data_IF_281509164750
#
_entry.id   IF_281509164750
#
_cell.length_a   1.000
_cell.length_b   1.000
_cell.length_c   1.000
_cell.angle_alpha   90.00
_cell.angle_beta   90.00
_cell.angle_gamma   90.00
#
_symmetry.space_group_name_H-M   'P 1'
#
loop_
_entity.id
_entity.type
_entity.pdbx_description
1 polymer ?
#
# COMPACT_ATOMS: atom_id res chain seq x y z
N UNK A 1 26.24 -17.26 -8.30
CA UNK A 1 27.15 -17.75 -9.80
C UNK A 1 28.26 -17.37 -8.26
N UNK A 2 29.47 -18.18 -7.87
CA UNK A 2 31.00 -18.12 -7.41
C UNK A 2 31.64 -17.53 -7.95
N UNK A 3 31.99 -16.63 -7.95
CA UNK A 3 33.28 -15.95 -8.22
C UNK A 3 34.80 -16.06 -7.61
N UNK A 4 35.86 -16.62 -8.30
CA UNK A 4 37.31 -17.25 -7.67
C UNK A 4 37.72 -15.85 -7.67
N UNK A 5 39.29 -16.03 -6.89
CA UNK A 5 40.28 -15.55 -6.82
C UNK A 5 39.97 -13.54 -6.71
N UNK A 6 38.81 -13.18 -5.62
CA UNK A 6 38.25 -12.00 -5.25
C UNK A 6 39.34 -11.32 -3.90
N UNK A 7 39.94 -10.58 -4.39
CA UNK A 7 40.73 -9.47 -3.59
C UNK A 7 39.82 -8.77 -2.62
N UNK A 8 38.92 -8.30 -3.14
CA UNK A 8 38.37 -7.10 -2.34
C UNK A 8 37.06 -6.50 -2.86
N UNK A 9 35.89 -7.24 -1.96
CA UNK A 9 34.39 -7.14 -2.44
C UNK A 9 33.60 -6.66 -1.18
N UNK A 10 32.50 -6.13 -1.11
CA UNK A 10 31.87 -5.73 0.07
C UNK A 10 30.71 -6.32 0.01
N UNK A 11 29.77 -6.69 1.29
CA UNK A 11 28.33 -7.12 1.09
C UNK A 11 27.36 -6.34 0.71
N UNK A 12 26.60 -7.08 -0.37
CA UNK A 12 25.28 -6.18 -1.25
C UNK A 12 26.53 -4.63 -2.00
N UNK A 13 27.10 -5.24 -2.24
CA UNK A 13 28.15 -4.37 -3.46
C UNK A 13 27.45 -5.00 -4.62
N UNK A 14 27.23 -4.06 -5.87
CA UNK A 14 27.11 -4.00 -7.25
C UNK A 14 28.29 -4.68 -7.76
N UNK A 15 27.97 -5.66 -8.74
CA UNK A 15 28.77 -6.37 -10.03
C UNK A 15 27.93 -6.25 -11.17
N UNK A 16 28.89 -5.69 -12.07
CA UNK A 16 28.91 -5.95 -13.32
C UNK A 16 29.66 -7.22 -13.84
N UNK A 17 28.38 -7.68 -14.70
CA UNK A 17 28.89 -9.30 -15.47
C UNK A 17 29.13 -8.95 -17.03
N UNK A 18 30.14 -9.40 -17.61
CA UNK A 18 29.89 -9.40 -19.23
C UNK A 18 30.44 -10.47 -19.35
N UNK A 19 29.39 -11.57 -20.24
CA UNK A 19 29.47 -12.65 -20.68
C UNK A 19 30.23 -12.50 -21.98
N UNK A 20 30.53 -14.07 -22.26
CA UNK A 20 31.25 -14.18 -23.51
C UNK A 20 31.07 -13.97 -24.88
N UNK A 21 29.66 -13.50 -24.91
CA UNK A 21 29.15 -12.87 -26.31
C UNK A 21 28.54 -11.04 -26.22
N UNK A 22 29.36 -10.49 -25.16
CA UNK A 22 28.92 -9.22 -24.77
C UNK A 22 28.09 -8.80 -24.18
N UNK A 23 27.14 -9.20 -24.09
CA UNK A 23 26.03 -8.99 -23.06
C UNK A 23 26.83 -8.62 -21.88
N UNK A 24 25.96 -7.71 -21.20
CA UNK A 24 26.34 -7.10 -19.76
C UNK A 24 24.80 -7.38 -19.00
N UNK A 25 25.31 -8.14 -17.48
CA UNK A 25 24.55 -8.39 -16.52
C UNK A 25 24.62 -7.79 -15.40
N UNK A 26 24.35 -7.43 -14.28
CA UNK A 26 24.36 -6.67 -13.11
C UNK A 26 23.68 -7.87 -12.27
N UNK A 27 24.95 -7.79 -10.84
CA UNK A 27 24.09 -9.11 -9.81
C UNK A 27 24.54 -7.59 -9.24
N UNK A 28 24.39 -8.72 -7.44
CA UNK A 28 24.93 -7.89 -6.04
C UNK A 28 25.87 -9.37 -5.55
N UNK A 29 26.83 -8.43 -4.32
CA UNK A 29 27.26 -9.69 -3.65
C UNK A 29 26.54 -9.87 -1.95
N UNK A 30 26.26 -11.51 -2.39
CA UNK A 30 25.61 -11.72 -1.05
C UNK A 30 26.48 -12.14 0.02
N UNK A 31 27.59 -12.86 -0.56
CA UNK A 31 28.99 -13.28 0.61
C UNK A 31 30.07 -13.30 0.36
N UNK A 32 31.28 -13.09 1.18
CA UNK A 32 32.64 -12.74 0.63
C UNK A 32 33.34 -13.33 1.60
N UNK A 33 34.29 -14.53 1.11
CA UNK A 33 34.76 -15.23 2.16
C UNK A 33 36.18 -15.95 1.19
N UNK A 34 37.36 -16.28 1.79
CA UNK A 34 38.15 -17.26 1.40
C UNK A 34 38.75 -16.54 0.00
N UNK A 35 38.68 -15.97 -0.26
CA UNK A 35 38.85 -15.04 -1.67
C UNK A 35 38.13 -15.63 -3.03
N UNK A 36 36.52 -15.71 -2.11
CA UNK A 36 35.84 -15.60 -3.11
C UNK A 36 34.79 -14.87 -2.93
N UNK A 37 33.89 -14.93 -3.91
CA UNK A 37 32.39 -13.92 -3.39
C UNK A 37 31.03 -14.95 -4.03
N UNK A 38 29.85 -14.89 -3.08
CA UNK A 38 29.20 -15.18 -4.14
C UNK A 38 27.90 -14.22 -4.41
N UNK A 39 27.60 -14.15 -5.65
CA UNK A 39 27.01 -12.88 -6.29
C UNK A 39 25.44 -13.80 -6.91
N UNK A 40 24.56 -13.09 -6.67
CA UNK A 40 23.53 -12.93 -7.29
C UNK A 40 23.36 -12.18 -8.40
N UNK A 41 22.75 -12.68 -9.51
CA UNK A 41 22.74 -12.17 -10.75
C UNK A 41 21.40 -11.75 -11.33
N UNK A 42 21.07 -10.82 -11.39
CA UNK A 42 19.79 -9.59 -11.50
C UNK A 42 18.95 -10.72 -12.66
N UNK A 43 19.64 -10.53 -14.35
CA UNK A 43 19.11 -11.21 -15.06
C UNK A 43 19.55 -12.59 -14.93
N UNK A 44 19.45 -13.38 -14.31
CA UNK A 44 19.74 -14.85 -14.19
C UNK A 44 20.88 -15.11 -14.66
N UNK A 45 21.14 -16.65 -14.52
CA UNK A 45 22.62 -17.44 -14.96
C UNK A 45 22.40 -18.07 -15.92
N UNK A 46 21.34 -18.26 -16.43
CA UNK A 46 21.07 -18.55 -17.79
C UNK A 46 22.49 -18.50 -19.41
N UNK A 47 23.21 -19.20 -19.71
CA UNK A 47 24.22 -18.60 -20.90
C UNK A 47 25.45 -17.80 -20.44
N UNK A 48 25.71 -17.99 -18.78
CA UNK A 48 26.50 -17.79 -18.03
C UNK A 48 27.33 -19.08 -18.47
N UNK A 49 28.68 -19.05 -18.58
CA UNK A 49 29.96 -19.71 -19.09
C UNK A 49 31.08 -19.60 -18.10
N UNK A 50 31.43 -20.75 -17.23
CA UNK A 50 32.21 -21.14 -16.21
C UNK A 50 33.89 -20.21 -16.56
N UNK A 51 33.96 -20.31 -17.73
CA UNK A 51 35.28 -19.82 -18.55
C UNK A 51 34.77 -18.80 -19.56
N UNK A 52 35.42 -17.72 -19.34
CA UNK A 52 34.78 -16.42 -20.71
C UNK A 52 34.18 -14.94 -19.97
N UNK A 53 33.32 -15.43 -19.02
CA UNK A 53 32.29 -14.55 -18.08
C UNK A 53 33.74 -13.69 -17.52
N UNK A 54 33.36 -11.82 -17.20
CA UNK A 54 34.08 -10.91 -16.56
C UNK A 54 33.33 -10.34 -16.04
N UNK A 55 33.95 -10.75 -14.38
CA UNK A 55 32.77 -10.15 -13.32
C UNK A 55 33.50 -8.66 -12.61
N UNK A 56 33.43 -7.35 -12.85
CA UNK A 56 33.94 -5.83 -12.56
C UNK A 56 32.79 -6.36 -10.93
N UNK A 57 33.95 -5.68 -10.19
CA UNK A 57 33.05 -5.42 -8.60
C UNK A 57 33.22 -3.71 -8.35
N UNK A 58 32.10 -2.93 -8.35
CA UNK A 58 31.58 -1.75 -8.59
C UNK A 58 32.34 -0.43 -7.53
N UNK A 59 32.45 -1.10 -6.58
CA UNK A 59 32.31 -0.91 -5.14
C UNK A 59 31.75 0.09 -4.13
N UNK A 60 30.64 -0.05 -5.06
CA UNK A 60 28.97 0.96 -4.48
C UNK A 60 28.13 0.15 -4.47
N UNK A 61 27.14 -0.07 -3.66
CA UNK A 61 25.77 -0.53 -3.94
C UNK A 61 24.99 0.00 -4.71
N UNK A 62 23.67 -0.69 -4.81
CA UNK A 62 22.79 -0.09 -6.25
C UNK A 62 22.23 1.54 -5.30
N UNK A 63 22.32 2.07 -6.63
CA UNK A 63 21.41 3.79 -6.70
C UNK A 63 20.69 3.79 -7.18
N UNK A 64 19.53 4.54 -7.02
CA UNK A 64 18.00 5.58 -8.00
C UNK A 64 18.87 6.51 -8.78
N UNK A 65 18.78 6.63 -9.74
CA UNK A 65 18.55 8.23 -10.09
C UNK A 65 17.69 9.24 -10.09
N UNK A 66 17.55 10.25 -9.61
CA UNK A 66 16.60 10.82 -8.95
C UNK A 66 16.54 12.10 -9.45
N UNK A 67 15.16 12.75 -9.74
CA UNK A 67 15.17 14.05 -10.27
C UNK A 67 13.12 13.90 -10.56
N UNK A 68 13.04 15.45 -10.23
CA UNK A 68 11.51 15.77 -10.69
C UNK A 68 10.98 15.22 -12.03
N UNK A 69 11.92 15.02 -12.91
CA UNK A 69 11.52 14.59 -14.52
C UNK A 69 11.43 13.06 -14.34
N UNK A 70 11.16 12.08 -13.48
CA UNK A 70 10.81 10.79 -13.07
C UNK A 70 8.91 11.12 -12.76
N UNK A 71 8.37 12.39 -12.45
CA UNK A 71 6.79 12.19 -12.76
C UNK A 71 5.90 11.72 -14.23
N UNK A 72 5.14 11.45 -13.94
CA UNK A 72 5.01 11.14 -15.48
C UNK A 72 5.32 9.80 -16.05
N UNK A 73 6.16 9.21 -15.16
CA UNK A 73 7.34 8.30 -16.18
C UNK A 73 6.64 6.49 -15.75
N UNK A 74 7.04 5.64 -16.48
CA UNK A 74 7.39 4.49 -16.23
C UNK A 74 8.76 3.28 -16.18
N UNK A 75 8.40 2.93 -15.22
CA UNK A 75 9.99 2.01 -14.93
C UNK A 75 10.02 0.69 -14.95
N UNK A 76 11.05 -0.32 -14.97
CA UNK A 76 11.02 -1.58 -14.63
C UNK A 76 11.13 -1.77 -13.08
N UNK A 77 11.41 -2.99 -12.47
CA UNK A 77 11.58 -3.31 -11.46
C UNK A 77 12.71 -3.33 -10.68
N UNK A 78 13.84 -2.41 -11.55
CA UNK A 78 15.06 -1.92 -11.41
C UNK A 78 15.37 -0.31 -11.39
N UNK A 79 14.21 0.26 -12.01
CA UNK A 79 14.14 1.41 -12.17
C UNK A 79 14.72 2.03 -13.42
N UNK A 80 15.10 1.55 -14.59
CA UNK A 80 15.29 1.57 -15.81
C UNK A 80 13.99 2.17 -16.42
N UNK A 81 13.79 3.13 -17.38
CA UNK A 81 12.71 3.86 -18.33
C UNK A 81 12.70 2.07 -18.89
N UNK A 82 10.52 2.18 -18.88
CA UNK A 82 10.16 1.05 -19.82
C UNK A 82 9.17 1.91 -20.48
N UNK A 83 8.89 2.72 -21.02
CA UNK A 83 8.33 3.90 -21.28
C UNK A 83 8.58 4.02 -22.98
N UNK A 84 9.96 3.94 -23.55
CA UNK A 84 10.70 4.03 -24.62
C UNK A 84 11.09 5.15 -24.56
N UNK A 85 11.15 6.30 -23.35
CA UNK A 85 11.72 7.42 -23.44
C UNK A 85 13.50 7.23 -22.97
N UNK A 86 14.06 7.81 -23.37
CA UNK A 86 15.65 8.01 -22.70
C UNK A 86 15.67 8.24 -20.95
N UNK A 87 17.32 7.78 -20.89
CA UNK A 87 17.02 8.14 -19.09
C UNK A 87 16.53 9.53 -18.39
N UNK A 88 16.02 9.66 -17.21
CA UNK A 88 15.94 11.35 -16.67
C UNK A 88 17.38 11.66 -16.86
N UNK A 89 17.21 13.42 -16.58
CA UNK A 89 18.60 13.98 -16.16
C UNK A 89 18.35 13.81 -14.33
N UNK A 90 19.38 12.83 -13.81
CA UNK A 90 19.46 13.05 -12.51
C UNK A 90 20.06 13.94 -11.45
N UNK A 91 19.29 14.57 -11.03
CA UNK A 91 19.84 15.88 -9.97
C UNK A 91 20.63 15.17 -8.98
N UNK A 92 20.54 13.87 -8.45
CA UNK A 92 21.17 12.86 -7.02
C UNK A 92 20.93 11.52 -7.88
N UNK A 93 22.01 10.96 -7.04
CA UNK A 93 21.61 9.54 -7.00
C UNK A 93 21.95 8.68 -5.80
N UNK A 94 20.74 7.95 -5.11
CA UNK A 94 20.30 7.68 -4.00
C UNK A 94 20.43 6.41 -3.91
N UNK A 95 21.07 5.53 -2.58
CA UNK A 95 20.82 4.28 -2.38
C UNK A 95 19.85 3.56 -2.14
N UNK A 96 19.35 2.68 -2.77
CA UNK A 96 17.44 2.48 -2.74
C UNK A 96 17.52 1.47 -1.65
N UNK A 97 18.71 1.27 -0.41
CA UNK A 97 18.22 0.75 0.66
C UNK A 97 17.88 1.65 1.54
N UNK A 98 18.34 3.22 1.75
CA UNK A 98 17.72 3.69 1.79
C UNK A 98 18.28 4.31 3.03
N UNK A 99 18.11 5.42 4.00
CA UNK A 99 18.45 5.75 5.25
C UNK A 99 17.26 5.62 6.38
N UNK A 100 18.07 5.17 7.62
CA UNK A 100 16.53 4.88 8.55
C UNK A 100 16.63 5.98 9.19
N UNK A 101 14.85 6.71 8.84
CA UNK A 101 14.49 7.33 9.72
C UNK A 101 14.91 7.72 11.14
N UNK A 102 15.79 8.61 11.53
CA UNK A 102 15.67 9.06 13.05
C UNK A 102 14.49 9.25 14.05
N UNK A 103 14.07 8.42 15.08
CA UNK A 103 12.73 8.10 15.63
C UNK A 103 12.54 9.87 16.11
N UNK A 104 13.34 10.48 16.24
CA UNK A 104 13.62 12.03 16.82
C UNK A 104 12.79 13.08 16.20
N UNK A 105 13.69 12.52 14.79
CA UNK A 105 13.29 13.52 13.86
C UNK A 105 11.81 13.15 13.43
N UNK A 106 10.81 12.03 13.43
CA UNK A 106 9.75 12.02 13.10
C UNK A 106 8.52 12.96 13.36
N UNK A 107 7.64 13.75 13.10
CA UNK A 107 6.70 14.41 13.29
C UNK A 107 5.01 13.44 13.23
N UNK A 108 4.17 13.71 14.31
CA UNK A 108 3.59 13.15 14.30
C UNK A 108 2.29 12.84 13.32
N UNK A 109 1.82 12.02 12.66
CA UNK A 109 0.62 12.28 11.79
C UNK A 109 -0.74 12.64 12.06
N UNK A 110 -0.92 13.77 11.55
CA UNK A 110 -2.33 14.82 11.90
C UNK A 110 -3.13 15.30 10.61
N UNK A 111 -2.47 15.13 9.49
CA UNK A 111 -3.27 15.54 8.34
C UNK A 111 -3.71 14.82 7.47
N UNK A 112 -5.33 14.39 7.13
CA UNK A 112 -6.09 14.22 6.35
C UNK A 112 -5.37 13.66 4.81
N UNK A 113 -5.58 12.26 4.29
CA UNK A 113 -5.63 12.01 2.75
C UNK A 113 -7.25 11.86 2.46
N UNK A 114 -7.26 12.26 1.35
CA UNK A 114 -8.84 12.08 0.72
C UNK A 114 -8.15 10.92 -0.51
N UNK A 115 -8.94 10.12 -0.06
CA UNK A 115 -8.67 8.74 -1.03
C UNK A 115 -10.14 8.80 -2.09
N UNK A 116 -10.92 9.25 -1.70
CA UNK A 116 -12.35 9.04 -2.57
C UNK A 116 -12.94 8.38 -2.29
N UNK A 117 -12.89 6.98 -1.47
CA UNK A 117 -13.41 5.84 -0.93
C UNK A 117 -13.97 6.21 0.16
N UNK A 118 -15.34 6.31 -0.04
CA UNK A 118 -16.08 6.47 0.99
C UNK A 118 -16.00 5.55 2.82
N UNK A 119 -15.95 4.37 2.47
CA UNK A 119 -15.53 3.76 3.34
C UNK A 119 -14.19 4.00 3.98
N UNK A 120 -12.87 4.19 3.09
CA UNK A 120 -11.68 4.61 3.71
C UNK A 120 -11.83 6.17 4.46
N UNK A 121 -12.11 6.77 3.38
CA UNK A 121 -12.37 8.40 4.04
C UNK A 121 -13.09 8.71 5.03
N UNK A 122 -14.40 7.69 5.46
CA UNK A 122 -15.31 8.18 6.58
C UNK A 122 -15.49 7.31 7.76
N UNK A 123 -14.47 5.83 7.72
CA UNK A 123 -14.42 5.18 8.99
C UNK A 123 -13.11 4.46 9.26
N UNK A 124 -11.87 4.80 7.70
CA UNK A 124 -10.49 4.25 7.90
C UNK A 124 -9.85 5.36 7.60
N UNK A 125 -9.96 6.30 8.42
CA UNK A 125 -9.37 7.50 7.46
C UNK A 125 -7.60 7.71 7.22
N UNK A 126 -7.21 7.66 6.24
CA UNK A 126 -5.92 7.66 6.08
C UNK A 126 -5.08 9.10 6.22
N UNK A 127 -3.98 8.85 7.14
CA UNK A 127 -3.44 10.03 7.66
C UNK A 127 -1.98 10.21 6.75
N UNK A 128 -1.33 11.78 6.78
CA UNK A 128 -0.25 11.82 5.96
C UNK A 128 0.95 11.56 6.96
N UNK A 129 1.75 10.31 5.88
CA UNK A 129 2.81 9.83 7.01
C UNK A 129 2.44 8.33 7.30
N UNK A 130 1.06 8.24 6.75
CA UNK A 130 0.98 7.06 7.53
C UNK A 130 0.96 5.52 7.31
N UNK A 131 1.17 4.71 8.12
CA UNK A 131 1.16 3.10 7.00
C UNK A 131 0.24 2.64 7.14
N UNK A 132 -0.80 2.44 5.72
CA UNK A 132 -2.37 2.01 6.59
C UNK A 132 -2.33 0.76 5.03
N UNK A 133 -2.09 -0.91 5.44
CA UNK A 133 -2.37 -1.46 4.51
C UNK A 133 -3.18 -2.14 3.72
N UNK A 134 -3.84 -2.41 3.06
CA UNK A 134 -4.64 -3.48 2.29
C UNK A 134 -5.08 -4.81 2.11
N UNK A 135 -5.44 -5.67 3.10
CA UNK A 135 -5.41 -7.26 3.29
C UNK A 135 -6.66 -7.38 2.56
N UNK A 136 -6.07 -8.18 1.33
CA UNK A 136 -7.06 -9.28 0.65
C UNK A 136 -6.72 -10.25 0.21
N UNK A 137 -7.98 -10.70 -0.25
CA UNK A 137 -8.14 -12.61 -0.96
C UNK A 137 -7.46 -12.68 -2.34
N UNK A 138 -6.88 -14.06 -2.57
CA UNK A 138 -6.82 -14.19 -3.99
C UNK A 138 -8.24 -13.87 -5.05
N UNK A 139 -7.60 -13.33 -5.85
CA UNK A 139 -8.92 -12.99 -7.32
C UNK A 139 -9.91 -12.21 -6.99
N UNK A 140 -9.43 -10.79 -5.44
CA UNK A 140 -10.24 -10.23 -5.34
C UNK A 140 -10.14 -9.19 -5.92
N UNK A 141 -11.02 -7.45 -5.67
CA UNK A 141 -10.62 -6.09 -6.38
C UNK A 141 -9.68 -5.46 -5.99
N UNK A 142 -8.82 -5.83 -5.19
CA UNK A 142 -7.30 -5.10 -4.73
C UNK A 142 -7.07 -4.03 -5.51
N UNK A 143 -6.20 -4.53 -6.99
CA UNK A 143 -5.91 -4.05 -7.90
C UNK A 143 -6.70 -2.55 -8.37
N UNK A 144 -7.74 -2.94 -8.13
CA UNK A 144 -8.76 -2.25 -8.92
C UNK A 144 -9.15 -1.42 -8.14
N UNK A 145 -8.86 -1.29 -6.75
CA UNK A 145 -9.12 -0.09 -5.90
C UNK A 145 -7.72 0.54 -5.49
N UNK A 146 -6.17 -0.70 -5.53
CA UNK A 146 -5.36 0.24 -5.77
C UNK A 146 -5.35 1.47 -7.01
N UNK A 147 -5.52 0.99 -7.79
CA UNK A 147 -5.53 2.25 -9.40
C UNK A 147 -6.67 3.56 -8.94
N UNK A 148 -8.07 3.04 -8.55
CA UNK A 148 -8.89 3.97 -8.08
C UNK A 148 -8.30 5.26 -6.92
N UNK A 149 -7.89 4.35 -6.31
CA UNK A 149 -6.91 5.39 -4.99
C UNK A 149 -6.00 6.34 -6.23
N UNK A 150 -5.29 5.65 -6.30
CA UNK A 150 -4.00 6.37 -7.40
C UNK A 150 -4.50 7.32 -8.09
N UNK A 151 -5.29 7.57 -8.92
CA UNK A 151 -6.09 7.98 -9.88
C UNK A 151 -6.46 9.31 -8.95
N UNK A 152 -7.20 8.89 -7.53
CA UNK A 152 -7.84 10.04 -7.36
C UNK A 152 -8.06 10.65 -5.95
N UNK A 153 -6.97 10.04 -5.15
CA UNK A 153 -6.68 10.54 -3.88
C UNK A 153 -6.18 11.99 -3.89
N UNK A 154 -6.03 13.07 -3.18
CA UNK A 154 -5.84 13.97 -2.64
C UNK A 154 -5.09 14.73 -1.84
N UNK A 155 -4.98 15.84 -1.30
CA UNK A 155 -4.75 16.34 -0.22
C UNK A 155 -5.99 17.37 0.00
N UNK A 156 -7.09 17.95 0.92
CA UNK A 156 -8.07 18.62 0.90
C UNK A 156 -7.38 20.45 1.75
N UNK A 157 -7.74 21.03 0.81
CA UNK A 157 -7.95 22.26 1.66
C UNK A 157 -6.21 23.22 1.65
N UNK A 158 -5.55 22.61 0.98
CA UNK A 158 -3.71 22.97 0.77
C UNK A 158 -3.72 23.25 -0.67
N UNK A 159 -2.53 23.88 -1.39
CA UNK A 159 -2.06 24.01 -2.40
C UNK A 159 -0.61 23.42 -2.48
N UNK A 160 -0.42 22.31 -1.82
CA UNK A 160 0.84 21.43 -1.32
C UNK A 160 0.74 20.44 -2.72
N UNK A 161 1.89 20.57 -3.26
CA UNK A 161 2.17 19.53 -4.17
C UNK A 161 2.04 18.11 -3.72
N UNK A 162 1.28 17.05 -4.40
CA UNK A 162 0.68 15.74 -3.97
C UNK A 162 1.38 14.91 -5.18
N UNK A 163 1.79 13.74 -5.01
CA UNK A 163 2.18 12.83 -5.85
C UNK A 163 2.05 11.22 -5.73
N UNK A 164 2.14 10.24 -6.78
CA UNK A 164 1.77 9.07 -6.26
C UNK A 164 3.01 8.49 -7.00
N UNK A 165 3.24 7.81 -6.09
CA UNK A 165 4.49 6.80 -6.44
C UNK A 165 3.95 5.10 -6.60
N UNK A 166 4.13 4.41 -7.23
CA UNK A 166 2.93 3.19 -7.59
C UNK A 166 3.72 1.80 -7.80
N UNK A 167 4.31 1.00 -6.79
CA UNK A 167 4.64 -0.34 -7.43
C UNK A 167 4.38 -1.23 -7.58
N UNK A 168 4.39 -1.63 -8.70
CA UNK A 168 3.27 -3.16 -9.15
C UNK A 168 4.38 -4.20 -8.99
N UNK A 169 4.53 -5.32 -7.99
CA UNK A 169 5.43 -6.20 -7.51
C UNK A 169 4.92 -7.78 -7.70
N UNK A 170 5.44 -7.75 -8.81
CA UNK A 170 5.49 -9.90 -9.26
C UNK A 170 3.82 -9.70 -9.66
N UNK A 171 3.60 -8.71 -10.50
CA UNK A 171 2.47 -8.87 -11.58
C UNK A 171 1.81 -9.36 -12.51
N UNK A 172 0.86 -9.46 -12.90
CA UNK A 172 0.94 -10.18 -14.40
C UNK A 172 0.88 -9.40 -15.55
N UNK A 173 1.22 -9.83 -16.70
CA UNK A 173 1.65 -8.23 -17.68
C UNK A 173 -0.10 -7.56 -17.69
N UNK A 174 -1.13 -8.35 -17.65
CA UNK A 174 -2.68 -7.83 -17.66
C UNK A 174 -2.52 -6.71 -16.57
N UNK A 175 -2.36 -7.08 -15.61
CA UNK A 175 -2.75 -5.98 -14.15
C UNK A 175 -1.80 -4.76 -14.93
N UNK A 176 -0.40 -4.94 -14.92
CA UNK A 176 0.94 -3.84 -15.32
C UNK A 176 -0.11 -2.99 -16.23
N UNK A 177 -0.86 -3.68 -17.56
CA UNK A 177 -1.20 -2.26 -18.03
C UNK A 177 -2.46 -2.41 -18.05
N UNK A 178 -3.31 -2.81 -16.83
CA UNK A 178 -4.22 -2.62 -16.67
C UNK A 178 -4.31 -0.83 -15.66
N UNK A 179 -3.25 -0.86 -15.21
CA UNK A 179 -2.05 0.38 -13.79
C UNK A 179 -2.09 1.23 -14.77
N UNK A 180 -0.92 0.52 -15.93
CA UNK A 180 -0.62 2.12 -17.36
C UNK A 180 -1.46 2.86 -17.48
N UNK A 181 -2.49 2.02 -18.36
CA UNK A 181 -3.76 2.57 -18.97
C UNK A 181 -4.69 3.35 -18.11
N UNK A 182 -4.80 2.76 -16.85
CA UNK A 182 -5.39 3.43 -15.52
C UNK A 182 -5.18 5.03 -15.70
N UNK A 183 -3.60 4.98 -15.26
CA UNK A 183 -3.18 6.75 -14.71
C UNK A 183 -3.24 6.88 -15.91
N UNK A 184 -2.98 6.71 -17.06
CA UNK A 184 -2.62 7.41 -18.32
C UNK A 184 -4.05 8.02 -18.79
N UNK A 185 -5.25 7.37 -18.99
CA UNK A 185 -6.49 7.98 -19.33
C UNK A 185 -6.88 9.04 -18.21
N UNK A 186 -6.81 8.61 -17.61
CA UNK A 186 -7.16 9.55 -16.10
C UNK A 186 -6.38 11.07 -16.03
N UNK A 187 -5.14 11.01 -16.57
CA UNK A 187 -4.53 11.70 -16.54
C UNK A 187 -3.58 12.27 -15.38
N UNK A 188 -3.65 11.16 -14.23
CA UNK A 188 -3.04 10.84 -12.87
C UNK A 188 -1.48 10.42 -13.11
N UNK A 189 -1.19 9.91 -14.32
CA UNK A 189 -0.02 9.63 -14.91
C UNK A 189 1.17 11.07 -14.09
N UNK A 190 0.54 11.94 -14.69
CA UNK A 190 1.45 13.52 -14.82
C UNK A 190 2.14 13.29 -13.44
N UNK A 191 1.21 12.99 -12.66
CA UNK A 191 1.77 13.03 -11.25
C UNK A 191 1.97 12.25 -10.70
N UNK A 192 2.16 10.87 -11.05
CA UNK A 192 2.93 9.78 -10.32
C UNK A 192 4.02 9.28 -10.96
N UNK A 193 4.76 8.52 -10.68
CA UNK A 193 5.92 7.46 -11.14
C UNK A 193 5.24 5.93 -10.94
N UNK A 194 5.49 5.24 -11.99
CA UNK A 194 4.64 3.83 -11.72
C UNK A 194 6.32 2.75 -12.28
N UNK A 195 6.52 2.02 -11.39
CA UNK A 195 7.35 1.24 -11.48
C UNK A 195 6.92 -0.25 -11.44
N UNK A 196 7.27 -1.16 -12.32
CA UNK A 196 6.41 -2.17 -12.81
C UNK A 196 7.59 -3.70 -13.22
N UNK A 197 7.01 -4.30 -12.07
CA UNK A 197 7.71 -5.60 -12.13
C UNK A 197 6.98 -7.18 -12.14
N UNK A 198 7.01 -7.98 -13.19
CA UNK A 198 6.38 -8.69 -14.22
C UNK A 198 6.68 -9.69 -12.91
N UNK A 199 5.60 -11.18 -13.35
CA UNK A 199 5.44 -12.28 -12.38
C UNK A 199 6.93 -13.28 -13.23
N UNK A 200 6.92 -13.05 -14.32
CA UNK A 200 7.89 -14.13 -14.92
C UNK A 200 9.50 -13.23 -14.85
N UNK A 201 9.44 -11.89 -14.23
CA UNK A 201 11.00 -11.21 -14.32
C UNK A 201 11.37 -12.13 -12.67
N UNK A 202 12.77 -11.97 -12.75
CA UNK A 202 13.74 -12.28 -11.57
C UNK A 202 13.14 -11.98 -10.31
N UNK A 203 13.19 -12.98 -9.44
CA UNK A 203 13.09 -12.82 -7.94
C UNK A 203 14.03 -11.79 -7.34
N UNK A 204 14.93 -11.85 -7.89
CA UNK A 204 15.77 -10.45 -7.19
C UNK A 204 15.42 -9.13 -7.50
N UNK A 205 14.70 -9.07 -8.77
CA UNK A 205 14.27 -7.64 -8.96
C UNK A 205 12.83 -7.18 -8.30
N UNK A 206 12.07 -8.45 -8.49
CA UNK A 206 11.21 -8.32 -6.99
C UNK A 206 11.27 -7.77 -5.38
N UNK A 207 12.50 -8.07 -5.12
CA UNK A 207 13.00 -7.40 -3.85
C UNK A 207 13.37 -6.49 -3.96
N UNK A 208 13.94 -5.84 -5.09
CA UNK A 208 14.46 -4.54 -4.73
C UNK A 208 13.82 -3.34 -5.28
N UNK A 209 12.43 -3.99 -6.38
CA UNK A 209 11.51 -2.99 -7.16
C UNK A 209 10.65 -2.24 -5.47
N UNK A 210 10.49 -2.45 -4.82
CA UNK A 210 9.64 -1.72 -3.11
C UNK A 210 10.49 -0.70 -3.13
N UNK A 211 11.86 -0.80 -2.93
CA UNK A 211 12.90 0.23 -2.65
C UNK A 211 13.26 1.16 -3.40
N UNK A 212 13.36 0.55 -4.58
CA UNK A 212 13.27 1.69 -5.60
C UNK A 212 12.33 2.75 -5.97
N UNK A 213 11.20 1.95 -5.76
CA UNK A 213 10.09 2.99 -5.49
C UNK A 213 9.97 4.12 -4.33
N UNK A 214 10.39 3.65 -3.40
CA UNK A 214 10.42 4.29 -1.61
C UNK A 214 11.29 5.23 -1.55
N UNK A 215 12.65 4.76 -2.54
CA UNK A 215 13.69 5.69 -2.58
C UNK A 215 13.60 7.38 -3.50
N UNK A 216 12.43 6.87 -4.78
CA UNK A 216 11.91 7.61 -5.17
C UNK A 216 10.60 9.26 -4.30
N UNK A 217 10.27 8.28 -4.10
CA UNK A 217 9.29 8.98 -2.83
C UNK A 217 9.75 9.46 -1.87
N UNK A 218 10.64 8.83 -1.16
CA UNK A 218 11.64 9.82 0.00
C UNK A 218 12.20 11.17 -1.00
N UNK A 219 12.50 11.31 -2.20
CA UNK A 219 13.09 11.99 -3.06
C UNK A 219 12.05 13.08 -3.19
N UNK A 220 11.31 12.98 -3.56
CA UNK A 220 10.02 14.02 -4.21
C UNK A 220 9.45 14.67 -2.80
N UNK A 221 9.42 13.61 -2.01
CA UNK A 221 8.87 14.06 -0.30
C UNK A 221 9.94 14.87 0.52
N UNK A 222 11.30 14.89 0.52
CA UNK A 222 12.08 15.24 1.77
C UNK A 222 13.03 16.20 0.90
N UNK A 223 13.39 16.01 -0.50
CA UNK A 223 14.19 17.06 -1.17
C UNK A 223 12.95 17.82 -2.02
N UNK A 224 11.61 17.52 -2.62
CA UNK A 224 11.16 18.74 -2.94
C UNK A 224 10.29 19.15 -2.32
N UNK A 225 10.05 18.09 -1.20
CA UNK A 225 8.83 19.02 -0.27
C UNK A 225 7.39 18.34 -0.68
N UNK A 226 7.47 17.57 -1.72
CA UNK A 226 5.52 16.85 -2.13
C UNK A 226 5.14 15.98 -0.66
N UNK A 227 3.91 15.85 -0.92
CA UNK A 227 3.33 14.45 0.02
C UNK A 227 3.34 13.68 -0.75
N UNK A 228 3.60 12.71 -0.88
CA UNK A 228 3.70 11.26 -1.28
C UNK A 228 2.76 9.89 -0.84
N UNK A 229 2.36 10.15 -1.98
CA UNK A 229 1.35 8.41 -1.40
C UNK A 229 2.03 7.10 -2.43
N UNK A 230 3.13 6.58 -1.49
CA UNK A 230 3.60 5.13 -1.72
C UNK A 230 2.36 3.78 -2.12
N UNK A 231 1.97 3.35 -2.94
CA UNK A 231 1.29 2.07 -3.23
C UNK A 231 2.47 0.87 -3.74
N UNK A 232 2.32 0.29 -3.21
CA UNK A 232 3.45 -1.18 -3.26
C UNK A 232 2.13 -2.34 -3.38
N UNK A 233 1.91 -3.17 -4.33
CA UNK A 233 1.03 -4.28 -4.81
C UNK A 233 1.98 -5.06 -5.81
N UNK A 234 2.41 -6.30 -5.33
CA UNK A 234 1.83 -7.38 -4.10
C UNK A 234 2.59 -7.45 -3.11
N UNK A 235 2.56 -7.40 -2.62
CA UNK A 235 3.46 -7.38 -0.97
C UNK A 235 3.90 -8.25 -0.66
N UNK A 236 2.80 -9.72 -0.76
CA UNK A 236 2.82 -11.16 -0.83
C UNK A 236 3.74 -11.67 -1.92
N UNK A 237 3.67 -10.78 -3.00
CA UNK A 237 4.59 -11.66 -4.07
C UNK A 237 6.41 -11.40 -3.94
N UNK A 238 6.75 -9.75 -3.10
CA UNK A 238 7.64 -9.53 -2.41
C UNK A 238 7.94 -10.49 -1.40
N UNK A 239 7.46 -11.12 -0.60
CA UNK A 239 7.37 -12.48 0.55
C UNK A 239 7.66 -13.58 -0.16
N UNK A 240 7.45 -13.94 -1.05
CA UNK A 240 7.74 -15.00 -1.49
C UNK A 240 8.44 -15.08 -2.73
N UNK A 241 9.18 -13.85 -3.39
CA UNK A 241 10.65 -13.27 -3.74
C UNK A 241 11.37 -14.19 -2.09
N UNK A 242 11.47 -13.16 -1.53
CA UNK A 242 12.74 -13.54 -0.16
C UNK A 242 11.90 -14.74 -0.05
N UNK A 243 11.16 -15.84 0.01
CA UNK A 243 11.49 -17.21 0.26
C UNK A 243 12.52 -17.89 -0.30
N UNK A 244 11.71 -17.45 -1.94
CA UNK A 244 12.71 -18.28 -2.87
C UNK A 244 13.83 -18.19 -3.03
N UNK A 245 14.95 -16.81 -2.45
CA UNK A 245 16.01 -16.35 -2.38
C UNK A 245 16.11 -17.13 -1.14
N UNK A 246 15.95 -17.04 -0.18
CA UNK A 246 16.37 -17.70 0.84
C UNK A 246 16.53 -19.05 1.08
N UNK A 247 15.46 -19.89 0.04
CA UNK A 247 15.39 -21.23 -0.23
C UNK A 247 16.83 -21.68 -0.77
N UNK A 248 16.77 -21.05 -1.79
CA UNK A 248 18.47 -21.34 -2.97
C UNK A 248 19.68 -20.64 -1.84
N UNK A 249 19.73 -20.15 -0.86
CA UNK A 249 20.64 -19.81 -0.24
C UNK A 249 20.96 -20.78 1.11
N UNK A 250 19.55 -22.05 0.84
CA UNK A 250 19.80 -22.46 2.06
C UNK A 250 20.12 -22.53 3.58
N UNK A 251 19.22 -21.06 3.64
CA UNK A 251 19.20 -20.77 5.13
C UNK A 251 17.84 -21.21 5.75
N UNK A 252 18.38 -21.31 7.39
CA UNK A 252 17.04 -21.96 7.97
C UNK A 252 15.77 -21.28 7.73
N UNK A 253 14.92 -21.67 7.62
CA UNK A 253 13.59 -21.23 6.73
C UNK A 253 12.95 -21.28 8.59
N UNK A 254 11.92 -19.92 8.70
CA UNK A 254 11.61 -20.19 9.77
C UNK A 254 9.73 -20.44 9.43
N UNK A 255 8.98 -19.77 10.26
CA UNK A 255 7.23 -19.79 10.21
C UNK A 255 7.10 -19.87 8.55
N UNK A 256 6.07 -20.76 8.29
CA UNK A 256 5.66 -21.54 6.69
C UNK A 256 6.90 -21.73 5.86
N UNK A 257 8.26 -21.30 5.82
CA UNK A 257 9.05 -21.53 5.17
C UNK A 257 9.91 -20.16 4.83
N UNK A 258 9.10 -19.03 5.09
CA UNK A 258 9.97 -17.39 4.77
C UNK A 258 11.05 -17.53 6.13
N UNK A 259 12.21 -16.76 5.54
CA UNK A 259 13.34 -15.93 6.00
C UNK A 259 13.19 -15.70 7.50
N UNK A 260 13.82 -15.95 8.66
CA UNK A 260 14.08 -15.52 9.92
C UNK A 260 13.60 -13.76 9.72
N UNK A 261 14.24 -13.19 8.86
CA UNK A 261 14.39 -11.81 8.83
C UNK A 261 13.08 -11.31 8.40
N UNK A 262 12.34 -12.13 7.59
CA UNK A 262 11.11 -11.22 7.33
C UNK A 262 10.60 -10.16 7.67
N UNK A 263 10.33 -10.17 9.28
CA UNK A 263 9.78 -8.96 9.87
C UNK A 263 10.56 -7.98 9.32
N UNK A 264 12.00 -8.13 9.56
CA UNK A 264 13.11 -6.66 9.62
C UNK A 264 13.26 -6.50 8.28
N UNK A 265 13.05 -7.18 7.09
CA UNK A 265 13.00 -6.83 5.81
C UNK A 265 11.72 -6.06 5.47
N UNK A 266 10.81 -7.02 5.76
CA UNK A 266 9.13 -5.77 5.41
C UNK A 266 9.64 -4.45 6.56
N UNK A 267 9.96 -4.66 7.79
CA UNK A 267 10.40 -2.90 8.39
C UNK A 267 11.21 -2.23 7.81
N UNK A 268 11.84 -2.44 7.22
CA UNK A 268 12.72 -1.93 6.46
C UNK A 268 12.45 -0.70 5.52
N UNK A 269 11.24 -1.90 4.68
CA UNK A 269 10.07 -0.90 3.76
C UNK A 269 9.21 -0.14 4.45
N UNK A 270 8.64 -0.41 5.01
CA UNK A 270 7.55 0.20 5.40
C UNK A 270 8.21 1.18 6.57
N UNK A 271 8.80 1.68 7.56
CA UNK A 271 9.83 2.26 8.15
C UNK A 271 9.97 3.98 7.43
N UNK A 272 10.17 3.17 6.23
CA UNK A 272 10.35 4.43 5.10
C UNK A 272 9.44 5.70 5.11
N UNK A 273 8.13 5.00 6.08
CA UNK A 273 6.67 6.03 5.58
C UNK A 273 7.16 7.17 7.13
N UNK A 274 6.13 8.01 6.48
CA UNK A 274 6.66 9.12 8.11
C UNK A 274 6.73 10.99 7.58
N UNK A 275 6.53 12.07 8.47
CA UNK A 275 6.80 13.08 8.18
C UNK A 275 7.94 13.43 9.15
N UNK A 276 8.88 14.36 8.82
CA UNK A 276 10.26 14.63 9.31
C UNK A 276 10.48 16.19 9.73
N UNK A 277 10.20 16.62 10.65
CA UNK A 277 10.32 17.67 11.39
C UNK A 277 11.33 18.74 10.84
N UNK A 278 10.77 20.00 10.36
CA UNK A 278 11.18 20.95 9.69
C UNK A 278 11.39 20.44 7.82
N UNK A 279 10.70 19.24 7.82
CA UNK A 279 10.25 18.95 6.43
C UNK A 279 8.77 19.20 5.78
N UNK A 280 8.60 20.29 4.74
CA UNK A 280 7.10 20.14 4.31
C UNK A 280 6.76 18.63 3.75
N UNK A 281 6.84 18.20 3.12
CA UNK A 281 6.59 17.19 2.46
C UNK A 281 6.40 15.51 3.44
N UNK A 282 6.05 14.75 3.07
CA UNK A 282 5.82 13.27 3.89
C UNK A 282 5.60 12.19 2.89
N UNK A 283 6.13 11.00 3.22
CA UNK A 283 6.05 9.62 2.52
C UNK A 283 4.73 8.82 3.39
N UNK A 284 3.15 9.02 2.58
CA UNK A 284 2.53 7.91 3.26
C UNK A 284 2.47 6.78 2.72
N UNK A 285 2.62 4.89 3.02
CA UNK A 285 2.25 3.84 2.29
C UNK A 285 0.98 3.19 2.47
N UNK A 286 1.19 2.73 1.33
CA UNK A 286 -0.17 1.91 1.06
C UNK A 286 -0.10 0.53 0.96
N UNK A 287 0.60 -0.43 1.45
CA UNK A 287 1.18 -1.75 1.22
C UNK A 287 -0.39 -2.43 1.10
N UNK A 288 -0.47 -3.17 -0.22
CA UNK A 288 -1.37 -4.15 -0.55
C UNK A 288 -0.64 -5.58 -0.71
N UNK A 289 -1.38 -6.21 0.09
CA UNK A 289 -1.31 -8.01 0.24
C UNK A 289 -1.86 -8.69 0.27
N UNK A 290 -2.10 -9.70 -0.50
CA UNK A 290 -3.25 -11.05 -0.70
C UNK A 290 -2.60 -12.10 0.16
N UNK A 291 -3.52 -12.28 1.18
CA UNK A 291 -3.49 -13.30 2.13
C UNK A 291 -3.79 -14.48 1.70
N UNK A 292 -2.53 -15.87 1.81
CA UNK A 292 -2.98 -17.23 1.15
C UNK A 292 -4.21 -17.63 1.73
N UNK A 293 -5.19 -18.08 1.18
CA UNK A 293 -6.26 -18.42 1.94
C UNK A 293 -7.03 -18.23 2.87
N UNK A 294 -7.26 -16.83 2.49
CA UNK A 294 -7.75 -15.48 3.35
C UNK A 294 -7.30 -15.94 4.67
N UNK A 295 -6.15 -16.39 5.39
CA UNK A 295 -5.77 -16.48 6.17
C UNK A 295 -4.93 -15.16 6.69
N UNK A 296 -5.92 -14.39 7.63
CA UNK A 296 -5.23 -13.10 8.36
C UNK A 296 -4.09 -13.58 9.06
N UNK A 297 -4.14 -14.90 9.82
CA UNK A 297 -2.84 -15.07 10.48
C UNK A 297 -1.77 -15.78 9.63
N UNK A 298 -1.36 -15.93 8.63
CA UNK A 298 -0.60 -15.76 7.64
C UNK A 298 0.64 -14.91 8.13
N UNK A 299 1.84 -15.46 8.12
CA UNK A 299 3.14 -14.43 8.73
C UNK A 299 3.39 -13.31 7.62
N UNK A 300 3.28 -13.08 6.09
CA UNK A 300 2.82 -11.88 5.75
C UNK A 300 1.87 -10.38 6.19
N UNK A 301 0.47 -11.26 6.38
CA UNK A 301 -0.72 -10.42 6.86
C UNK A 301 -0.33 -10.02 8.72
N UNK A 302 0.47 -10.67 9.05
CA UNK A 302 0.37 -10.86 10.55
C UNK A 302 1.51 -9.97 10.97
N UNK A 303 2.61 -10.38 10.37
CA UNK A 303 3.61 -9.43 10.41
C UNK A 303 3.55 -7.71 9.87
N UNK A 304 3.05 -7.44 9.18
CA UNK A 304 2.02 -6.32 8.56
C UNK A 304 1.39 -5.45 9.45
N UNK A 305 0.70 -6.18 10.12
CA UNK A 305 -0.36 -5.63 10.82
C UNK A 305 0.62 -5.56 12.49
N UNK A 306 1.69 -5.74 12.66
CA UNK A 306 2.47 -5.34 14.00
C UNK A 306 3.39 -4.29 13.38
N UNK A 307 3.77 -3.83 11.82
CA UNK A 307 4.55 -2.89 11.56
C UNK A 307 4.12 -1.22 11.81
N UNK A 308 2.36 -1.55 10.92
CA UNK A 308 1.52 -0.58 10.70
C UNK A 308 0.58 -0.18 11.38
N UNK A 309 -0.35 1.00 10.92
CA UNK A 309 -0.83 1.83 11.92
C UNK A 309 -2.03 1.45 11.34
N UNK A 310 -2.88 0.39 11.24
CA UNK A 310 -3.90 -0.45 11.08
C UNK A 310 -3.91 -1.39 9.45
N UNK A 311 -5.43 -1.76 9.10
CA UNK A 311 -5.55 -2.17 8.22
C UNK A 311 -6.84 -1.77 7.35
N UNK A 312 -7.20 -2.44 6.42
CA UNK A 312 -8.23 -1.93 5.47
C UNK A 312 -8.52 -3.85 4.88
N UNK A 313 -9.35 -4.42 5.29
CA UNK A 313 -9.54 -5.68 5.21
C UNK A 313 -10.64 -5.87 4.32
N UNK A 314 -10.37 -6.70 2.86
CA UNK A 314 -11.59 -6.88 2.21
C UNK A 314 -12.24 -7.98 2.27
N UNK A 315 -13.33 -8.34 2.76
CA UNK A 315 -14.19 -9.35 2.95
C UNK A 315 -14.73 -10.41 1.70
N UNK A 316 -14.44 -11.32 1.60
CA UNK A 316 -15.05 -12.40 0.42
C UNK A 316 -16.44 -12.27 0.30
N UNK A 317 -17.14 -12.40 2.19
CA UNK A 317 -18.49 -11.94 1.37
C UNK A 317 -19.36 -10.96 0.82
N UNK A 318 -18.31 -9.65 1.21
CA UNK A 318 -19.10 -8.76 0.46
C UNK A 318 -18.70 -8.59 -0.94
N UNK A 319 -17.27 -9.23 -1.48
CA UNK A 319 -17.31 -9.21 -2.51
C UNK A 319 -17.89 -10.47 -3.67
N UNK A 320 -18.32 -11.66 -3.20
CA UNK A 320 -19.39 -12.49 -3.87
C UNK A 320 -20.80 -12.08 -3.43
N UNK A 321 -21.64 -10.47 -2.63
CA UNK A 321 -22.52 -9.87 -2.93
C UNK A 321 -22.67 -9.09 -4.03
N UNK A 322 -21.24 -8.78 -4.49
CA UNK A 322 -21.13 -7.40 -5.80
C UNK A 322 -21.53 -6.16 -4.90
N UNK A 323 -20.44 -6.19 -4.11
CA UNK A 323 -20.22 -5.12 -3.31
C UNK A 323 -18.74 -4.56 -3.68
N UNK A 324 -18.74 -3.35 -4.23
CA UNK A 324 -17.12 -2.72 -4.49
C UNK A 324 -17.39 -1.46 -4.05
N UNK A 325 -16.00 -0.93 -3.10
CA UNK A 325 -15.36 -1.98 -2.71
C UNK A 325 -15.71 -2.73 -1.47
N UNK A 326 -14.74 -4.12 -1.60
CA UNK A 326 -15.78 -4.76 -0.25
C UNK A 326 -15.12 -4.90 0.80
N UNK A 327 -14.90 -3.74 1.40
CA UNK A 327 -14.13 -3.31 2.36
C UNK A 327 -15.17 -4.18 3.79
N UNK A 328 -14.32 -4.88 4.61
CA UNK A 328 -15.49 -5.76 5.49
C UNK A 328 -14.36 -5.01 6.88
N UNK A 329 -15.60 -3.79 7.32
CA UNK A 329 -15.34 -2.47 8.30
C UNK A 329 -14.82 -3.24 9.57
N UNK A 330 -15.22 -4.41 10.12
CA UNK A 330 -15.68 -5.15 11.44
C UNK A 330 -14.17 -5.66 11.58
N UNK A 331 -13.45 -6.03 10.91
CA UNK A 331 -12.00 -6.51 10.44
C UNK A 331 -10.74 -4.90 10.23
N UNK A 332 -11.32 -4.34 10.17
CA UNK A 332 -10.47 -2.95 9.50
C UNK A 332 -10.38 -1.77 10.65
N UNK A 333 -9.25 -1.17 10.93
CA UNK A 333 -8.74 -0.18 11.54
C UNK A 333 -7.98 0.76 10.96
N UNK A 334 -8.29 2.01 11.32
CA UNK A 334 -7.02 3.08 11.45
C UNK A 334 -6.69 3.54 12.79
N UNK A 335 -5.24 3.36 13.16
CA UNK A 335 -5.40 3.81 14.57
C UNK A 335 -5.30 4.89 14.86
N UNK A 336 -4.24 5.87 13.56
CA UNK A 336 -3.95 7.06 13.30
C UNK A 336 -5.50 8.23 12.96
N UNK A 337 -6.81 7.52 12.91
CA UNK A 337 -7.71 8.02 12.30
C UNK A 337 -7.95 9.14 13.51
N UNK A 338 -8.19 9.25 14.44
CA UNK A 338 -8.34 10.00 15.49
C UNK A 338 -7.62 11.35 15.74
N UNK A 339 -6.64 11.17 15.28
CA UNK A 339 -5.72 12.52 14.95
C UNK A 339 -5.08 12.88 14.01
N UNK A 340 -6.15 12.35 12.94
CA UNK A 340 -6.28 12.53 11.06
C UNK A 340 -6.90 13.80 11.14
N UNK A 341 -8.50 13.47 12.03
CA UNK A 341 -9.95 13.80 11.62
C UNK A 341 -10.84 15.07 12.45
N UNK A 342 -12.04 15.27 12.26
CA UNK A 342 -12.55 16.76 13.49
C UNK A 342 -11.81 18.13 13.24
N UNK A 343 -12.04 19.01 14.23
CA UNK A 343 -12.23 20.30 14.21
C UNK A 343 -10.94 20.71 13.63
N UNK A 344 -10.88 21.55 12.76
CA UNK A 344 -9.80 22.50 11.71
C UNK A 344 -8.41 21.26 11.03
N UNK A 345 -9.57 20.02 10.69
CA UNK A 345 -8.84 18.81 9.92
C UNK A 345 -9.85 18.63 8.76
N UNK A 346 -11.22 18.24 9.16
CA UNK A 346 -11.88 17.68 8.69
C UNK A 346 -13.20 18.38 8.84
N UNK A 347 -14.75 17.72 8.74
CA UNK A 347 -16.07 17.80 9.32
C UNK A 347 -15.79 17.57 10.86
N UNK A 348 -16.36 18.65 11.81
CA UNK A 348 -16.50 18.53 12.99
C UNK A 348 -17.45 17.30 13.84
N UNK A 349 -18.44 16.61 13.20
CA UNK A 349 -19.19 15.70 13.47
C UNK A 349 -17.91 13.84 12.72
N UNK A 350 -17.30 14.60 12.20
CA UNK A 350 -16.48 13.05 11.36
C UNK A 350 -16.28 11.69 12.51
N UNK A 351 -15.82 11.97 13.44
CA UNK A 351 -15.37 10.81 14.29
C UNK A 351 -16.63 10.08 14.70
N UNK A 352 -17.36 11.04 15.25
CA UNK A 352 -18.82 10.75 15.60
C UNK A 352 -19.50 9.80 14.88
N UNK A 353 -19.62 10.20 13.69
CA UNK A 353 -20.74 9.77 12.63
C UNK A 353 -19.27 8.17 12.15
N UNK A 354 -18.36 8.42 11.70
CA UNK A 354 -17.98 6.94 11.87
C UNK A 354 -17.95 6.12 12.86
N UNK A 355 -17.89 6.61 14.07
CA UNK A 355 -18.24 5.61 15.22
C UNK A 355 -19.40 4.88 15.52
N UNK A 356 -20.57 5.97 14.88
CA UNK A 356 -21.79 5.69 14.77
C UNK A 356 -22.15 4.62 13.79
N UNK A 357 -21.44 4.93 12.71
CA UNK A 357 -21.67 4.01 11.80
C UNK A 357 -21.70 2.72 11.90
N UNK A 358 -19.85 2.52 12.36
CA UNK A 358 -19.25 1.25 13.13
C UNK A 358 -20.25 0.51 13.90
N UNK A 359 -21.15 1.07 15.07
CA UNK A 359 -21.92 0.73 15.77
C UNK A 359 -23.31 0.41 15.13
N UNK A 360 -23.66 0.94 14.25
CA UNK A 360 -25.01 0.83 13.72
C UNK A 360 -24.73 -0.60 13.04
N UNK A 361 -23.82 -0.78 12.12
CA UNK A 361 -23.23 -1.70 11.50
C UNK A 361 -23.20 -3.35 12.34
N UNK A 362 -22.39 -2.89 13.22
CA UNK A 362 -22.05 -4.35 14.06
C UNK A 362 -23.12 -5.02 14.76
N UNK A 363 -24.37 -3.87 15.02
CA UNK A 363 -25.84 -4.04 15.77
C UNK A 363 -26.55 -4.97 14.48
N UNK A 364 -26.55 -4.44 13.07
CA UNK A 364 -27.02 -5.06 12.10
C UNK A 364 -26.41 -6.54 11.68
N UNK A 365 -25.33 -6.64 12.02
CA UNK A 365 -24.37 -7.90 11.98
C UNK A 365 -25.46 -8.87 13.33
N UNK A 366 -25.43 -8.52 14.30
CA UNK A 366 -25.89 -9.36 15.22
C UNK A 366 -27.55 -9.53 15.07
N UNK A 367 -28.08 -8.62 15.01
CA UNK A 367 -29.36 -8.68 14.39
C UNK A 367 -29.92 -9.78 13.10
N UNK A 368 -28.78 -10.17 12.23
CA UNK A 368 -28.98 -10.39 11.19
C UNK A 368 -28.44 -11.75 11.46
N UNK A 369 -27.74 -12.68 12.63
CA UNK A 369 -27.14 -13.56 13.24
C UNK A 369 -28.59 -14.09 14.15
N UNK A 370 -29.24 -13.52 14.76
CA UNK A 370 -30.68 -13.47 15.35
C UNK A 370 -31.30 -13.93 14.51
N UNK A 371 -31.61 -13.12 13.38
CA UNK A 371 -32.75 -13.80 12.27
C UNK A 371 -32.60 -14.78 12.03
N UNK A 372 -31.08 -15.14 11.72
CA UNK A 372 -31.07 -16.78 11.26
C UNK A 372 -31.72 -17.87 11.99
N UNK A 373 -32.09 -17.45 13.62
CA UNK A 373 -32.22 -18.27 14.64
C UNK A 373 -33.29 -18.40 15.10
N UNK A 374 -34.52 -17.12 14.82
CA UNK A 374 -35.64 -16.36 15.55
C UNK A 374 -36.75 -16.33 14.50
N UNK A 375 -36.17 -16.05 13.14
CA UNK A 375 -36.77 -16.04 11.79
C UNK A 375 -37.32 -14.15 12.27
N UNK A 376 -37.25 -13.27 11.15
CA UNK A 376 -37.94 -12.27 11.20
C UNK A 376 -38.80 -11.60 12.08
N UNK A 377 -40.01 -12.59 12.25
CA UNK A 377 -41.18 -12.32 12.90
C UNK A 377 -40.48 -11.95 14.21
N UNK A 378 -39.40 -12.74 14.88
CA UNK A 378 -39.10 -12.75 16.19
C UNK A 378 -38.22 -11.22 16.70
N UNK A 379 -37.85 -10.40 15.56
CA UNK A 379 -37.08 -9.40 16.04
C UNK A 379 -38.44 -8.20 16.59
N UNK A 380 -37.59 -7.38 17.15
CA UNK A 380 -37.99 -5.92 17.74
C UNK A 380 -38.54 -5.22 16.61
N UNK A 381 -39.00 -4.02 16.48
CA UNK A 381 -39.26 -2.58 15.54
C UNK A 381 -37.73 -1.93 15.31
N UNK A 382 -36.92 -1.96 16.43
CA UNK A 382 -35.67 -1.74 16.22
C UNK A 382 -34.71 -2.36 15.79
N UNK A 383 -35.14 -3.32 16.09
CA UNK A 383 -33.95 -4.48 15.13
C UNK A 383 -34.23 -4.76 14.21
N UNK A 384 -35.29 -4.20 13.43
CA UNK A 384 -35.79 -4.24 11.82
C UNK A 384 -34.76 -3.07 11.33
N UNK A 385 -35.17 -1.80 12.24
CA UNK A 385 -35.01 -0.58 11.42
C UNK A 385 -33.11 -0.95 11.58
N UNK A 386 -32.13 -1.40 12.38
CA UNK A 386 -30.94 -1.71 12.20
C UNK A 386 -30.68 -2.64 10.96
N UNK A 387 -31.47 -3.98 10.51
CA UNK A 387 -31.30 -4.29 9.31
C UNK A 387 -31.64 -3.47 8.24
N UNK A 388 -32.36 -2.50 8.36
CA UNK A 388 -32.16 -1.74 7.05
C UNK A 388 -31.42 -0.53 6.92
N UNK A 389 -30.74 -0.17 8.36
CA UNK A 389 -29.40 0.75 8.31
C UNK A 389 -28.43 -0.08 7.72
N UNK A 390 -28.21 -1.37 8.27
CA UNK A 390 -27.09 -2.38 7.47
C UNK A 390 -27.23 -2.57 6.27
N UNK A 391 -28.44 -2.75 5.59
CA UNK A 391 -28.48 -3.22 3.79
C UNK A 391 -28.34 -1.84 3.56
N UNK A 392 -28.90 -0.39 3.76
CA UNK A 392 -28.33 0.39 3.22
C UNK A 392 -27.00 1.44 3.26
N UNK A 393 -26.51 0.84 4.47
CA UNK A 393 -24.58 1.06 4.37
C UNK A 393 -24.20 0.17 3.25
N UNK A 394 -24.32 -1.29 3.07
CA UNK A 394 -24.23 -1.80 2.29
C UNK A 394 -23.78 -1.24 0.83
N UNK A 395 -25.42 -0.48 0.73
CA UNK A 395 -25.70 -0.35 -0.95
C UNK A 395 -25.70 0.96 -1.08
N UNK A 396 -25.87 1.72 -0.40
CA UNK A 396 -25.55 3.37 -0.37
C UNK A 396 -24.11 3.99 -0.21
N UNK A 397 -23.42 3.54 0.67
CA UNK A 397 -22.40 3.75 1.81
C UNK A 397 -20.76 2.68 0.94
N UNK A 398 -21.34 1.87 1.44
CA UNK A 398 -20.48 0.91 1.03
C UNK A 398 -19.82 0.85 -0.26
N UNK A 399 -20.54 0.81 -1.23
CA UNK A 399 -20.77 0.25 -2.62
C UNK A 399 -20.54 1.42 -3.49
N UNK A 400 -19.58 1.44 -3.89
CA UNK A 400 -19.22 2.80 -5.36
C UNK A 400 -18.55 2.16 -6.07
N UNK A 401 -19.01 3.16 -7.54
CA UNK A 401 -18.62 3.15 -8.35
C UNK A 401 -16.71 2.85 -8.43
N UNK A 402 -15.99 1.81 -9.31
CA UNK A 402 -14.84 1.85 -9.36
C UNK A 402 -14.14 3.55 -9.82
N UNK A 403 -15.02 4.24 -11.16
CA UNK A 403 -14.60 5.46 -11.28
C UNK A 403 -15.25 6.66 -10.27
N UNK A 404 -15.89 6.25 -9.42
CA UNK A 404 -16.63 7.34 -8.11
C UNK A 404 -15.77 7.60 -7.50
N UNK A 405 -15.51 9.38 -7.72
CA UNK A 405 -14.85 9.89 -6.46
C UNK A 405 -15.52 10.89 -5.42
N UNK A 406 -15.73 10.07 -4.38
CA UNK A 406 -17.23 10.79 -3.44
C UNK A 406 -16.05 11.65 -2.69
N UNK A 407 -16.25 12.97 -2.29
CA UNK A 407 -15.35 13.89 -1.35
C UNK A 407 -16.12 13.55 0.36
N UNK A 408 -15.52 13.61 1.07
CA UNK A 408 -15.71 14.03 2.43
C UNK A 408 -16.90 14.60 2.94
N UNK A 409 -17.74 15.47 2.04
CA UNK A 409 -18.75 15.89 2.96
C UNK A 409 -19.62 15.27 2.15
N UNK A 410 -19.83 14.79 0.78
CA UNK A 410 -20.93 13.60 0.62
C UNK A 410 -20.45 12.48 1.28
N UNK A 411 -19.44 12.03 1.40
CA UNK A 411 -18.81 11.01 2.44
C UNK A 411 -19.97 10.99 3.89
N UNK A 412 -19.75 12.11 3.97
CA UNK A 412 -20.28 11.63 5.81
C UNK A 412 -21.59 12.44 5.82
N UNK A 413 -22.34 13.05 4.37
CA UNK A 413 -23.79 13.53 4.35
C UNK A 413 -24.24 11.98 4.11
N UNK A 414 -23.54 11.20 3.25
CA UNK A 414 -24.35 9.55 2.92
C UNK A 414 -24.83 9.10 4.12
N UNK A 415 -23.73 9.09 5.01
CA UNK A 415 -23.56 8.60 6.52
C UNK A 415 -24.72 8.82 7.17
N UNK A 416 -24.83 10.32 7.12
CA UNK A 416 -26.11 10.95 8.01
C UNK A 416 -27.30 9.96 7.26
N UNK A 417 -27.65 9.93 5.93
CA UNK A 417 -28.94 9.50 5.65
C UNK A 417 -29.10 8.17 5.86
N UNK A 418 -28.32 7.14 6.54
CA UNK A 418 -28.12 6.43 7.00
C UNK A 418 -28.62 6.15 8.47
N UNK A 419 -27.89 6.84 8.95
CA UNK A 419 -28.27 6.91 10.60
C UNK A 419 -29.31 7.76 10.73
N UNK A 420 -29.87 8.27 10.04
CA UNK A 420 -31.40 8.91 9.58
C UNK A 420 -32.79 8.03 9.90
N UNK A 421 -32.35 6.63 9.08
CA UNK A 421 -33.26 5.04 9.35
C UNK A 421 -33.37 5.17 10.77
N UNK A 422 -32.24 5.32 11.77
CA UNK A 422 -32.57 4.50 12.84
C UNK A 422 -33.16 5.69 14.24
N UNK A 423 -34.21 5.67 15.48
CA UNK A 423 -34.48 6.81 15.98
C UNK A 423 -33.31 7.55 16.52
N UNK A 424 -33.18 8.64 16.75
CA UNK A 424 -32.40 9.94 17.37
C UNK A 424 -32.07 8.93 19.09
N UNK A 425 -32.94 8.45 19.58
CA UNK A 425 -32.39 7.78 21.02
C UNK A 425 -31.44 6.79 20.84
N UNK A 426 -30.67 6.25 19.57
CA UNK A 426 -29.83 5.07 19.05
C UNK A 426 -28.44 6.03 18.97
N UNK A 427 -28.79 7.25 18.51
CA UNK A 427 -27.40 7.85 17.69
C UNK A 427 -26.66 7.93 19.24
N UNK A 428 -26.49 7.12 19.62
CA UNK A 428 -25.66 7.19 21.19
C UNK A 428 -23.95 7.52 21.16
N UNK A 429 -23.27 7.95 19.80
CA UNK A 429 -22.08 8.08 19.54
C UNK A 429 -21.96 9.54 19.20
N UNK A 430 -22.76 10.28 19.14
CA UNK A 430 -22.96 11.54 18.54
C UNK A 430 -23.55 12.15 19.57
N UNK A 431 -22.62 13.93 19.46
CA UNK A 431 -23.13 14.77 20.49
C UNK A 431 -24.42 15.00 20.15
N UNK A 432 -24.79 15.96 20.46
CA UNK A 432 -26.14 16.78 20.54
C UNK A 432 -26.59 17.64 19.84
N UNK A 433 -25.47 18.33 19.82
CA UNK A 433 -24.96 19.74 18.78
C UNK A 433 -25.07 19.59 17.12
N UNK A 434 -24.66 17.75 16.86
CA UNK A 434 -24.43 17.68 15.95
C UNK A 434 -25.81 16.52 15.04
N UNK A 435 -26.35 15.84 16.41
CA UNK A 435 -27.65 15.43 15.79
C UNK A 435 -28.28 16.88 15.15
N UNK A 436 -28.47 17.35 16.14
CA UNK A 436 -29.47 19.15 15.93
C UNK A 436 -29.14 19.73 14.53
N UNK A 437 -28.40 19.50 13.98
CA UNK A 437 -27.54 19.77 12.92
C UNK A 437 -27.84 19.19 11.87
N UNK A 438 -27.34 17.49 11.58
CA UNK A 438 -27.42 16.62 10.84
C UNK A 438 -28.75 16.42 10.34
N UNK A 439 -29.07 15.44 12.07
CA UNK A 439 -30.45 14.37 12.08
C UNK A 439 -31.65 15.06 11.22
N UNK A 440 -31.97 13.68 10.23
CA UNK A 440 -32.82 14.69 9.17
C UNK A 440 -34.61 13.32 9.54
N UNK A 441 -33.86 12.48 10.51
CA UNK A 441 -35.07 11.32 10.55
C UNK A 441 -35.85 11.58 11.41
N UNK A 442 -36.92 11.16 10.82
CA UNK A 442 -38.74 10.84 11.82
C UNK A 442 -37.88 10.99 13.68
N UNK A 443 -38.86 12.48 14.33
CA UNK A 443 -38.52 12.40 15.80
C UNK A 443 -39.41 11.96 16.71
#
# INVERSE_FOLDING_TARGET
>A
MIVDGVSKASFDELVEIETNDGERRLGKVLEVGSGKAVVQVFEGTTGLAITGTRVKFLGKTMVMPVSQELLGRVFDGLGRPNDGLPDPVADKFLDVNGEPMNPQSREYPTSFIQTGVSVIDGMLTLVRGQKLPIFSGSGMSHNILAAQIARQASVVGTNEDFAVVFAAIGVQYSEAQYFKRSLEESGALKRSVLFVNLADDPAIERIITPRVALTVAEYLAFDLGMHVLAILTDMTNYAEALREISAAREEVPGRKGYPGYLYTDLANNYERAGRIKGKSGSVTQMPILSMPADDITHPIPDLTGYITEGQVVLGRDLFRKGIYPPVNVMMSLSRLMKDGVGEGKTRSDHMEVGNQLYDAYSRAQEVRALAEIVGKAGLTGVDLKYLDAGDSFETHFLKQSPDENRNLDETLSRAWDILATLPEGELTKIKDKHIQQYYKGNK
#
